data_IF_898343756193
#
_entry.id   IF_898343756193
#
_cell.length_a   1.000
_cell.length_b   1.000
_cell.length_c   1.000
_cell.angle_alpha   90.00
_cell.angle_beta   90.00
_cell.angle_gamma   90.00
#
_symmetry.space_group_name_H-M   'P 1'
#
loop_
_entity.id
_entity.type
_entity.pdbx_description
1 polymer ?
#
# COMPACT_ATOMS: atom_id res chain seq x y z
N UNK A 1 9.41 -14.17 66.09
CA UNK A 1 8.40 -13.43 66.64
C UNK A 1 7.69 -12.66 65.73
N UNK A 2 6.63 -13.17 65.42
CA UNK A 2 5.15 -12.41 65.90
C UNK A 2 4.53 -11.37 65.65
N UNK A 3 4.23 -11.34 64.65
CA UNK A 3 2.61 -9.88 65.04
C UNK A 3 2.50 -9.98 62.97
N UNK A 4 1.14 -10.54 62.90
CA UNK A 4 0.08 -10.18 62.82
C UNK A 4 -0.69 -8.91 62.42
N UNK A 5 -1.48 -8.72 61.78
CA UNK A 5 -2.74 -7.98 61.81
C UNK A 5 -3.42 -8.51 60.96
N UNK A 6 -5.09 -8.84 61.19
CA UNK A 6 -5.95 -9.54 60.48
C UNK A 6 -7.16 -8.51 60.04
N UNK A 7 -7.95 -8.75 58.64
CA UNK A 7 -9.09 -8.51 58.91
C UNK A 7 -9.81 -9.69 58.17
N UNK A 8 -10.57 -10.27 58.35
CA UNK A 8 -12.17 -10.93 58.41
C UNK A 8 -12.85 -10.19 57.96
N UNK A 9 -13.90 -10.74 56.88
CA UNK A 9 -15.22 -10.62 56.86
C UNK A 9 -15.86 -10.83 55.55
N UNK A 10 -16.85 -11.89 54.77
CA UNK A 10 -17.40 -13.42 55.36
C UNK A 10 -17.80 -13.74 54.52
N UNK A 11 -17.96 -15.19 54.48
CA UNK A 11 -18.35 -16.51 53.44
C UNK A 11 -20.01 -15.75 53.02
N UNK A 12 -20.46 -15.80 52.07
CA UNK A 12 -21.73 -16.98 51.64
C UNK A 12 -21.36 -17.95 50.43
N UNK A 13 -20.95 -19.28 50.34
CA UNK A 13 -21.69 -20.77 50.39
C UNK A 13 -21.93 -21.00 49.01
N UNK A 14 -22.01 -22.21 48.16
CA UNK A 14 -20.96 -23.53 49.09
C UNK A 14 -21.18 -24.64 48.23
N UNK A 15 -20.21 -24.96 48.56
CA UNK A 15 -19.80 -26.79 47.93
C UNK A 15 -20.15 -27.17 46.75
N UNK A 16 -18.81 -28.18 45.73
CA UNK A 16 -18.05 -29.07 46.63
C UNK A 16 -18.37 -30.61 46.48
N UNK A 17 -18.43 -31.11 45.27
CA UNK A 17 -17.51 -32.61 45.81
C UNK A 17 -17.45 -33.26 45.13
N UNK A 18 -16.08 -33.78 44.68
CA UNK A 18 -15.66 -35.13 44.33
C UNK A 18 -15.58 -35.94 44.47
N UNK A 19 -15.99 -36.98 43.82
CA UNK A 19 -15.50 -38.73 44.58
C UNK A 19 -15.17 -39.76 43.32
N UNK A 20 -13.90 -40.00 43.47
CA UNK A 20 -13.36 -40.86 42.55
C UNK A 20 -13.34 -42.38 43.52
N UNK A 21 -13.49 -43.36 42.91
CA UNK A 21 -13.19 -44.84 43.05
C UNK A 21 -14.34 -45.88 42.60
N UNK A 22 -14.26 -46.95 42.04
CA UNK A 22 -13.44 -48.10 41.96
C UNK A 22 -14.55 -49.15 41.20
N UNK A 23 -13.31 -50.26 40.44
CA UNK A 23 -12.97 -51.55 40.69
C UNK A 23 -14.42 -51.98 39.38
N UNK A 24 -13.66 -52.96 38.61
CA UNK A 24 -13.65 -54.17 37.87
C UNK A 24 -15.09 -54.89 37.52
N UNK A 25 -15.13 -55.59 36.49
CA UNK A 25 -15.41 -57.16 35.88
C UNK A 25 -15.09 -57.36 34.71
N UNK A 26 -14.97 -58.30 34.23
CA UNK A 26 -14.25 -59.42 32.96
C UNK A 26 -15.31 -59.46 32.04
N UNK A 27 -14.12 -59.81 30.96
CA UNK A 27 -14.35 -60.79 29.82
C UNK A 27 -15.43 -60.86 28.63
N UNK A 28 -15.16 -60.56 27.18
CA UNK A 28 -15.76 -61.66 26.30
C UNK A 28 -17.21 -61.71 26.09
N UNK A 29 -17.65 -60.94 24.82
CA UNK A 29 -18.34 -62.08 24.09
C UNK A 29 -19.21 -61.22 22.61
N UNK A 30 -18.48 -61.52 22.10
CA UNK A 30 -19.55 -61.47 20.22
C UNK A 30 -19.83 -60.28 19.39
N UNK A 31 -19.41 -59.85 18.18
CA UNK A 31 -19.26 -59.25 17.17
C UNK A 31 -20.94 -59.41 16.47
N UNK A 32 -21.78 -57.99 16.41
CA UNK A 32 -22.61 -57.73 15.79
C UNK A 32 -22.40 -56.40 14.88
N UNK A 33 -23.14 -56.45 13.69
CA UNK A 33 -22.55 -55.66 12.73
C UNK A 33 -23.63 -54.27 13.14
N UNK A 34 -23.53 -53.11 13.23
CA UNK A 34 -24.37 -52.14 12.31
C UNK A 34 -23.75 -51.11 12.53
N UNK A 35 -23.71 -50.86 10.84
CA UNK A 35 -22.74 -50.10 9.93
C UNK A 35 -23.55 -48.85 9.51
N UNK A 36 -23.54 -47.68 10.88
CA UNK A 36 -23.57 -46.26 10.73
C UNK A 36 -23.08 -45.65 9.72
N UNK A 37 -23.48 -45.55 8.30
CA UNK A 37 -22.48 -44.42 7.82
C UNK A 37 -22.67 -42.98 8.37
N UNK A 38 -21.37 -42.72 9.01
CA UNK A 38 -21.00 -41.67 9.41
C UNK A 38 -20.24 -40.73 8.15
N UNK A 39 -21.16 -39.50 7.17
CA UNK A 39 -20.83 -38.98 6.62
C UNK A 39 -20.02 -38.31 7.00
N UNK A 40 -17.95 -38.46 7.42
CA UNK A 40 -17.48 -37.58 7.23
C UNK A 40 -17.89 -36.42 6.32
N UNK A 41 -18.37 -35.45 6.48
CA UNK A 41 -18.10 -33.79 5.79
C UNK A 41 -16.05 -33.54 5.76
N UNK A 42 -15.55 -34.44 4.90
CA UNK A 42 -14.38 -33.81 4.75
C UNK A 42 -14.94 -32.70 4.14
N UNK A 43 -13.89 -31.69 5.00
CA UNK A 43 -14.20 -30.17 4.50
C UNK A 43 -12.93 -30.20 3.87
N UNK A 44 -12.66 -29.93 2.58
CA UNK A 44 -12.30 -29.46 1.28
C UNK A 44 -11.39 -28.41 2.34
N UNK A 45 -9.88 -28.34 2.43
CA UNK A 45 -9.50 -26.67 2.65
C UNK A 45 -9.91 -26.57 1.71
N UNK A 46 -10.23 -24.75 1.69
CA UNK A 46 -11.33 -23.93 1.06
C UNK A 46 -9.71 -24.36 -0.09
N UNK A 47 -9.61 -23.97 -1.38
CA UNK A 47 -8.70 -23.52 -2.12
C UNK A 47 -7.88 -22.31 -2.02
N UNK A 48 -6.95 -22.42 -1.74
CA UNK A 48 -6.25 -21.46 -2.04
C UNK A 48 -5.60 -20.44 -2.59
N UNK A 49 -6.39 -19.79 -2.74
CA UNK A 49 -6.31 -18.65 -4.22
C UNK A 49 -4.66 -18.30 -4.50
N UNK A 50 -4.02 -18.68 -5.45
CA UNK A 50 -2.89 -17.61 -6.11
C UNK A 50 -3.10 -16.44 -5.72
N UNK A 51 -1.13 -15.81 -5.55
CA UNK A 51 -1.37 -14.53 -5.43
C UNK A 51 -1.43 -14.00 -6.70
N UNK A 52 -1.44 -14.74 -7.96
CA UNK A 52 -1.93 -14.28 -9.07
C UNK A 52 -3.42 -13.84 -9.12
N UNK A 53 -4.03 -14.89 -9.19
CA UNK A 53 -5.43 -15.01 -9.00
C UNK A 53 -6.12 -14.03 -8.26
N UNK A 54 -5.64 -13.78 -6.84
CA UNK A 54 -5.99 -12.45 -6.19
C UNK A 54 -6.03 -11.48 -6.73
N UNK A 55 -4.73 -11.15 -7.47
CA UNK A 55 -4.37 -9.57 -7.75
C UNK A 55 -5.01 -9.69 -9.20
N UNK A 56 -5.30 -10.40 -10.13
CA UNK A 56 -6.39 -10.72 -10.86
C UNK A 56 -7.77 -10.11 -10.95
N UNK A 57 -8.49 -10.71 -9.57
CA UNK A 57 -9.75 -10.31 -8.97
C UNK A 57 -9.66 -8.97 -8.52
N UNK A 58 -8.47 -8.72 -7.84
CA UNK A 58 -8.91 -7.31 -7.56
C UNK A 58 -8.78 -6.13 -8.96
N UNK A 59 -8.13 -6.62 -9.57
CA UNK A 59 -7.79 -5.63 -10.47
C UNK A 59 -9.51 -5.69 -11.58
N UNK A 60 -9.96 -6.77 -11.52
CA UNK A 60 -11.58 -6.91 -11.98
C UNK A 60 -12.54 -6.29 -11.25
N UNK A 61 -12.22 -6.57 -10.07
CA UNK A 61 -13.01 -5.40 -8.69
C UNK A 61 -12.77 -3.86 -9.38
N UNK A 62 -11.79 -3.41 -9.45
CA UNK A 62 -10.91 -2.13 -9.77
C UNK A 62 -11.97 -1.50 -11.00
N UNK A 63 -11.55 -2.73 -12.36
CA UNK A 63 -12.29 -2.03 -12.98
C UNK A 63 -13.96 -2.34 -13.12
N UNK A 64 -14.33 -3.01 -12.85
CA UNK A 64 -15.64 -2.96 -12.35
C UNK A 64 -16.48 -1.30 -12.09
N UNK A 65 -15.84 -0.87 -10.73
CA UNK A 65 -16.07 -0.03 -9.90
C UNK A 65 -15.59 1.43 -10.85
N UNK A 66 -14.91 1.24 -11.67
CA UNK A 66 -14.01 2.64 -12.26
C UNK A 66 -15.61 2.73 -13.52
N UNK A 67 -16.23 1.32 -14.32
CA UNK A 67 -16.80 1.33 -15.23
C UNK A 67 -18.22 1.87 -14.27
N UNK A 68 -18.49 1.26 -12.91
CA UNK A 68 -19.73 1.89 -12.41
C UNK A 68 -19.75 3.81 -12.40
N UNK A 69 -18.58 4.15 -12.25
CA UNK A 69 -18.34 5.44 -11.67
C UNK A 69 -18.68 6.15 -13.08
N UNK A 70 -18.08 5.79 -14.19
CA UNK A 70 -18.32 6.66 -15.51
C UNK A 70 -19.69 6.36 -15.92
N UNK A 71 -20.28 5.07 -15.45
CA UNK A 71 -21.86 4.87 -15.81
C UNK A 71 -22.84 5.81 -15.35
N UNK A 72 -22.34 6.88 -14.09
CA UNK A 72 -23.56 7.58 -13.24
C UNK A 72 -23.08 9.35 -13.96
N UNK A 73 -21.97 9.57 -15.15
CA UNK A 73 -22.41 10.48 -15.93
C UNK A 73 -22.55 9.88 -17.21
N UNK A 74 -23.56 9.15 -17.97
CA UNK A 74 -23.58 9.34 -19.36
C UNK A 74 -23.97 10.60 -20.17
N UNK A 75 -23.92 11.78 -19.80
CA UNK A 75 -24.06 12.55 -20.69
C UNK A 75 -22.63 13.45 -20.63
N UNK A 76 -21.45 13.92 -21.50
CA UNK A 76 -20.74 14.11 -21.71
C UNK A 76 -21.04 16.19 -21.34
N UNK A 77 -20.97 16.41 -20.51
CA UNK A 77 -20.47 17.94 -19.54
C UNK A 77 -19.45 18.73 -20.19
N UNK A 78 -19.37 19.75 -20.73
CA UNK A 78 -17.92 20.46 -20.82
C UNK A 78 -17.59 21.15 -19.71
N UNK A 79 -16.56 21.06 -19.18
CA UNK A 79 -15.94 22.47 -18.33
C UNK A 79 -15.13 23.02 -18.74
N UNK A 80 -14.43 23.78 -18.22
CA UNK A 80 -13.74 25.20 -18.75
C UNK A 80 -12.08 24.69 -17.86
N UNK A 81 -10.95 24.62 -18.36
CA UNK A 81 -9.77 24.29 -17.62
C UNK A 81 -8.94 25.73 -18.07
N UNK A 82 -8.46 26.59 -17.19
CA UNK A 82 -7.50 27.89 -17.15
C UNK A 82 -6.29 27.00 -16.46
N UNK A 83 -5.02 27.08 -17.20
CA UNK A 83 -4.02 27.36 -17.10
C UNK A 83 -3.50 28.41 -16.27
N UNK A 84 -3.07 28.72 -15.44
CA UNK A 84 -2.09 29.24 -14.32
C UNK A 84 -0.83 28.94 -13.98
N UNK A 85 -0.30 28.81 -14.82
CA UNK A 85 1.46 28.48 -14.58
C UNK A 85 2.21 29.68 -15.40
N UNK A 86 3.45 29.30 -14.51
CA UNK A 86 4.13 30.42 -15.46
C UNK A 86 4.73 30.54 -16.67
N UNK A 87 4.19 29.49 -17.69
CA UNK A 87 4.32 29.47 -18.61
C UNK A 87 2.76 29.00 -19.42
N UNK A 88 2.81 30.13 -20.53
CA UNK A 88 1.10 29.80 -21.21
C UNK A 88 0.65 29.94 -20.61
N UNK A 89 0.49 31.41 -19.40
CA UNK A 89 -0.51 31.50 -18.22
C UNK A 89 -1.55 32.38 -19.19
N UNK A 90 -2.61 31.57 -19.26
CA UNK A 90 -4.29 32.20 -19.36
C UNK A 90 -5.06 31.18 -20.47
N UNK A 91 -3.59 30.21 -20.60
CA UNK A 91 -4.29 28.91 -22.02
C UNK A 91 -5.75 28.90 -21.36
N UNK A 92 -6.83 28.86 -21.95
CA UNK A 92 -7.90 27.79 -21.65
C UNK A 92 -8.29 27.01 -22.71
N UNK A 93 -8.50 25.80 -21.37
CA UNK A 93 -8.75 24.30 -22.48
C UNK A 93 -10.73 24.18 -22.14
N UNK A 94 -11.66 23.76 -23.06
CA UNK A 94 -12.79 23.05 -23.05
C UNK A 94 -12.47 21.50 -22.82
N UNK A 95 -12.59 20.73 -21.63
CA UNK A 95 -12.49 19.66 -21.43
C UNK A 95 -13.96 18.51 -21.19
N UNK A 96 -13.77 17.26 -20.91
CA UNK A 96 -15.49 16.37 -20.53
C UNK A 96 -15.10 16.73 -19.10
N UNK A 97 -16.35 16.89 -18.40
CA UNK A 97 -16.09 16.34 -16.77
C UNK A 97 -16.20 15.01 -16.72
N UNK A 98 -15.41 14.64 -15.25
CA UNK A 98 -15.23 13.18 -15.23
C UNK A 98 -14.70 12.45 -16.30
N UNK A 99 -14.22 12.76 -16.99
CA UNK A 99 -13.34 11.55 -18.09
C UNK A 99 -12.07 12.52 -18.43
N UNK A 100 -12.13 13.83 -18.97
CA UNK A 100 -10.88 14.50 -18.96
C UNK A 100 -9.97 14.46 -17.96
N UNK A 101 -8.56 14.65 -18.01
CA UNK A 101 -7.72 14.55 -16.74
C UNK A 101 -6.50 15.93 -17.28
N UNK A 102 -5.94 16.07 -15.84
CA UNK A 102 -4.22 16.82 -16.14
C UNK A 102 -3.90 17.05 -17.34
N UNK A 103 -3.30 15.48 -17.44
CA UNK A 103 -2.29 14.70 -18.60
C UNK A 103 -3.34 14.92 -19.90
N UNK A 104 -4.27 14.74 -20.16
CA UNK A 104 -5.44 15.37 -21.39
C UNK A 104 -4.84 17.25 -21.58
N UNK A 105 -4.84 17.53 -20.51
CA UNK A 105 -5.07 18.99 -20.62
C UNK A 105 -3.24 19.58 -20.85
N UNK A 106 -2.35 18.72 -20.47
CA UNK A 106 -1.18 18.78 -21.13
C UNK A 106 -0.94 18.06 -22.64
N UNK A 107 -1.45 17.43 -23.16
CA UNK A 107 -1.22 17.14 -24.70
C UNK A 107 -1.50 18.48 -25.17
N UNK A 108 -3.07 19.01 -24.98
CA UNK A 108 -3.34 20.38 -25.70
C UNK A 108 -2.21 21.37 -26.00
N UNK A 109 -1.51 21.25 -24.42
CA UNK A 109 -0.38 22.79 -24.53
C UNK A 109 0.77 22.20 -25.06
N UNK A 110 1.58 21.00 -24.63
CA UNK A 110 3.15 20.21 -25.49
C UNK A 110 3.09 18.96 -25.03
N UNK A 111 4.09 18.79 -25.33
CA UNK A 111 4.74 17.32 -25.12
C UNK A 111 5.38 17.36 -24.41
N UNK A 112 6.63 18.86 -24.25
CA UNK A 112 6.95 19.58 -22.63
C UNK A 112 6.25 19.04 -21.14
N UNK A 113 5.00 19.58 -21.34
CA UNK A 113 4.20 19.62 -20.35
C UNK A 113 4.06 17.47 -20.16
N UNK A 114 3.71 16.94 -20.65
CA UNK A 114 3.37 15.52 -20.85
C UNK A 114 4.53 14.66 -20.21
N UNK A 115 5.85 15.30 -20.63
CA UNK A 115 6.57 14.39 -20.22
C UNK A 115 7.40 14.71 -18.68
N UNK A 116 7.10 16.24 -18.44
CA UNK A 116 7.61 17.05 -17.56
C UNK A 116 7.06 17.29 -16.13
N UNK A 117 5.21 17.38 -16.26
CA UNK A 117 4.77 17.21 -15.00
C UNK A 117 4.33 15.77 -14.16
N UNK A 118 4.67 16.25 -13.22
CA UNK A 118 4.38 14.72 -12.04
C UNK A 118 3.21 14.86 -12.05
N UNK A 119 3.23 16.13 -10.95
CA UNK A 119 1.27 16.20 -10.54
C UNK A 119 0.53 17.60 -11.12
N UNK A 120 -0.44 17.99 -10.95
CA UNK A 120 -1.16 18.92 -10.98
C UNK A 120 -1.46 19.79 -9.92
N UNK A 121 -1.55 20.81 -9.45
CA UNK A 121 -2.78 21.88 -8.69
C UNK A 121 -4.17 22.32 -9.42
N UNK A 122 -4.44 22.09 -9.02
CA UNK A 122 -6.29 22.34 -8.86
C UNK A 122 -6.59 22.87 -7.95
N UNK A 123 -7.15 24.46 -8.40
CA UNK A 123 -7.73 25.39 -7.70
C UNK A 123 -6.95 25.00 -6.03
N UNK A 124 -5.65 24.67 -6.60
CA UNK A 124 -4.39 24.97 -5.19
C UNK A 124 -4.37 23.55 -4.49
N UNK A 125 -5.03 22.15 -4.53
CA UNK A 125 -5.02 20.97 -4.65
C UNK A 125 -4.52 20.44 -4.93
N UNK A 126 -3.70 19.13 -4.51
CA UNK A 126 -2.89 18.54 -4.97
C UNK A 126 -3.52 17.71 -6.09
N UNK A 127 -3.30 17.08 -7.13
CA UNK A 127 -3.94 16.29 -8.01
C UNK A 127 -3.34 15.21 -8.86
N UNK A 128 -3.60 13.90 -9.33
CA UNK A 128 -3.25 13.04 -9.70
C UNK A 128 -3.54 13.89 -11.52
N UNK A 129 -2.04 13.11 -12.65
CA UNK A 129 -2.31 13.73 -13.87
C UNK A 129 -3.10 12.89 -14.49
N UNK A 130 -3.68 11.78 -14.51
CA UNK A 130 -4.30 10.58 -14.72
C UNK A 130 -6.34 10.90 -13.82
N UNK A 131 -6.26 11.64 -12.63
CA UNK A 131 -7.64 11.79 -11.84
C UNK A 131 -8.76 12.74 -12.73
N UNK A 132 -9.59 12.15 -13.14
CA UNK A 132 -10.20 13.16 -13.49
C UNK A 132 -10.84 14.20 -12.95
N UNK A 133 -11.35 15.39 -13.71
CA UNK A 133 -11.37 16.40 -13.49
C UNK A 133 -13.13 16.56 -13.37
N UNK A 134 -13.61 17.19 -12.15
CA UNK A 134 -15.38 16.86 -11.82
C UNK A 134 -15.84 18.41 -12.00
N UNK A 135 -14.84 19.54 -12.06
CA UNK A 135 -15.19 20.59 -12.45
C UNK A 135 -14.37 21.82 -12.75
N UNK A 136 -15.07 22.84 -13.52
CA UNK A 136 -14.20 23.83 -14.02
C UNK A 136 -13.20 24.31 -12.90
N UNK A 137 -11.60 24.48 -13.43
CA UNK A 137 -11.35 24.60 -12.23
C UNK A 137 -9.39 25.33 -12.86
N UNK A 138 -8.87 25.62 -12.65
CA UNK A 138 -7.48 26.59 -12.43
C UNK A 138 -6.16 25.34 -12.44
N UNK A 139 -5.54 25.15 -13.38
CA UNK A 139 -4.71 24.12 -13.16
C UNK A 139 -3.09 24.60 -13.45
N UNK A 140 -1.87 23.87 -12.79
CA UNK A 140 -1.44 23.78 -12.48
C UNK A 140 -0.32 23.17 -12.67
N UNK A 141 0.61 22.60 -13.55
CA UNK A 141 1.47 21.11 -13.62
C UNK A 141 2.91 22.23 -12.66
N UNK A 142 3.05 20.26 -11.51
CA UNK A 142 3.82 20.73 -11.28
C UNK A 142 5.21 19.86 -11.50
N UNK A 143 6.81 19.99 -11.25
CA UNK A 143 7.91 19.17 -11.94
C UNK A 143 8.73 19.13 -10.58
N UNK A 144 9.89 17.86 -10.64
CA UNK A 144 10.70 18.32 -10.07
C UNK A 144 11.87 19.68 -9.84
N UNK A 145 11.56 20.29 -10.75
CA UNK A 145 12.52 21.15 -10.89
C UNK A 145 11.90 22.47 -10.46
N UNK A 146 10.74 22.72 -9.83
CA UNK A 146 10.32 23.99 -9.32
C UNK A 146 10.62 24.28 -8.33
N UNK A 147 10.87 25.66 -7.46
CA UNK A 147 11.38 26.08 -6.59
C UNK A 147 10.83 25.25 -5.36
N UNK A 148 9.71 24.82 -4.94
CA UNK A 148 8.96 24.13 -3.73
C UNK A 148 8.62 22.77 -4.55
N UNK A 149 9.42 21.72 -4.69
CA UNK A 149 9.17 20.23 -4.99
C UNK A 149 8.68 19.50 -4.02
N UNK A 150 8.19 19.80 -2.92
CA UNK A 150 8.01 18.80 -1.35
C UNK A 150 6.95 17.71 -2.30
N UNK A 151 5.77 18.54 -2.39
CA UNK A 151 4.85 17.56 -3.11
C UNK A 151 5.15 16.68 -3.91
N UNK A 152 5.52 17.00 -4.58
CA UNK A 152 6.25 15.71 -6.54
C UNK A 152 7.11 14.70 -5.41
N UNK A 153 8.29 15.67 -4.73
CA UNK A 153 8.81 13.98 -3.91
C UNK A 153 8.10 13.31 -3.22
N UNK A 154 7.40 13.78 -2.07
CA UNK A 154 6.46 13.13 -1.48
C UNK A 154 5.83 11.68 -2.55
N UNK A 155 4.78 12.42 -3.73
CA UNK A 155 3.96 11.93 -4.60
C UNK A 155 5.08 10.53 -5.20
N UNK A 156 6.60 10.85 -5.30
CA UNK A 156 7.19 9.81 -6.27
C UNK A 156 8.08 8.97 -4.93
N UNK A 157 8.07 9.25 -3.34
CA UNK A 157 8.36 8.34 -2.36
C UNK A 157 7.39 7.21 -2.63
N UNK A 158 5.83 7.96 -2.61
CA UNK A 158 4.94 6.90 -2.36
C UNK A 158 4.70 5.69 -3.21
N UNK A 159 4.59 6.43 -4.43
CA UNK A 159 4.96 5.36 -6.34
C UNK A 159 5.61 4.50 -5.94
N UNK A 160 7.36 4.95 -5.47
CA UNK A 160 8.49 3.83 -5.41
C UNK A 160 8.09 2.86 -4.43
N UNK A 161 7.76 3.14 -3.38
CA UNK A 161 7.09 2.44 -2.39
C UNK A 161 5.96 0.87 -2.29
N UNK A 162 4.99 1.61 -3.10
CA UNK A 162 4.27 1.13 -4.10
C UNK A 162 4.72 -0.08 -5.59
N UNK A 163 5.60 0.09 -6.32
CA UNK A 163 6.03 -0.26 -6.76
C UNK A 163 7.13 -1.59 -5.84
N UNK A 164 7.73 -1.36 -5.08
CA UNK A 164 8.32 -2.39 -4.08
C UNK A 164 7.60 -3.16 -3.33
N UNK A 165 5.96 -2.85 -3.06
CA UNK A 165 5.16 -3.51 -2.72
C UNK A 165 4.47 -4.59 -4.11
N UNK A 166 4.35 -3.99 -5.08
CA UNK A 166 4.02 -5.05 -6.33
C UNK A 166 5.27 -6.34 -6.12
N UNK A 167 6.57 -5.76 -6.44
CA UNK A 167 7.70 -6.40 -6.51
C UNK A 167 7.71 -7.74 -5.15
N UNK A 168 7.66 -7.06 -4.32
CA UNK A 168 7.33 -8.38 -2.83
C UNK A 168 6.76 -9.17 -3.06
N UNK A 169 5.29 -8.75 -3.96
CA UNK A 169 4.25 -9.68 -3.62
C UNK A 169 4.27 -10.79 -4.48
N UNK A 170 4.94 -10.64 -5.74
CA UNK A 170 5.55 -11.39 -6.86
C UNK A 170 6.83 -12.46 -6.96
N UNK A 171 7.53 -11.75 -5.95
CA UNK A 171 9.19 -12.24 -5.64
C UNK A 171 8.93 -13.66 -4.81
N UNK A 172 8.40 -14.05 -4.20
CA UNK A 172 8.32 -15.01 -3.47
C UNK A 172 7.62 -16.17 -4.35
N UNK A 173 8.05 -17.64 -3.94
CA UNK A 173 7.08 -18.97 -4.80
C UNK A 173 5.84 -18.96 -3.22
N UNK A 174 4.92 -19.35 -4.95
CA UNK A 174 3.45 -19.38 -4.23
C UNK A 174 3.05 -20.47 -2.96
N UNK A 175 4.25 -21.48 -2.50
CA UNK A 175 4.41 -21.97 -1.31
C UNK A 175 4.32 -21.09 -0.27
N UNK A 176 4.73 -19.82 -0.34
CA UNK A 176 5.35 -18.79 0.95
C UNK A 176 3.65 -17.71 0.40
N UNK A 177 3.42 -17.58 1.86
CA UNK A 177 2.49 -16.46 2.15
C UNK A 177 3.28 -15.32 2.49
N UNK A 178 2.70 -14.22 1.63
CA UNK A 178 3.16 -12.61 1.81
C UNK A 178 1.92 -11.93 1.96
N UNK A 179 1.78 -11.21 3.14
CA UNK A 179 1.12 -10.17 3.29
C UNK A 179 1.82 -8.94 3.41
N UNK A 180 1.48 -8.25 2.65
CA UNK A 180 1.59 -6.40 2.33
C UNK A 180 0.90 -5.86 3.73
N UNK A 181 1.91 -4.98 4.46
CA UNK A 181 1.45 -4.38 5.87
C UNK A 181 0.63 -3.10 4.69
N UNK A 182 1.63 -2.39 5.13
CA UNK A 182 1.66 -0.41 4.29
C UNK A 182 3.06 -0.03 4.15
N UNK A 183 2.95 1.00 3.09
CA UNK A 183 3.92 1.75 3.33
C UNK A 183 4.32 2.92 4.35
N UNK A 184 4.75 2.59 4.99
CA UNK A 184 4.98 3.91 6.26
C UNK A 184 5.43 5.46 5.99
N UNK A 185 4.94 6.07 6.23
CA UNK A 185 5.20 7.47 6.05
C UNK A 185 6.53 7.69 6.27
N UNK A 186 7.78 8.13 5.32
CA UNK A 186 8.91 8.48 5.75
C UNK A 186 9.12 9.41 4.48
N UNK A 187 10.04 10.29 5.53
CA UNK A 187 10.23 11.80 4.79
C UNK A 187 11.79 11.48 3.96
N UNK A 188 11.44 12.68 1.98
CA UNK A 188 12.53 12.14 1.81
C UNK A 188 13.82 12.33 2.34
N UNK A 189 13.81 13.00 3.09
CA UNK A 189 15.18 13.43 3.91
C UNK A 189 16.19 12.17 4.38
N UNK A 190 15.34 10.74 4.83
CA UNK A 190 15.40 9.81 5.40
C UNK A 190 16.03 9.18 4.41
N UNK A 191 15.97 9.05 3.51
CA UNK A 191 16.85 8.43 1.78
C UNK A 191 16.35 7.47 1.68
N UNK A 192 15.76 6.88 2.41
CA UNK A 192 14.69 5.64 1.84
C UNK A 192 13.53 5.36 1.68
N UNK A 193 12.85 4.88 0.68
CA UNK A 193 11.11 4.28 0.76
C UNK A 193 11.21 2.87 1.29
N UNK A 194 10.46 2.70 2.21
CA UNK A 194 9.73 1.55 2.25
C UNK A 194 8.51 1.48 2.50
N UNK A 195 8.36 -0.44 2.64
CA UNK A 195 7.21 -0.84 2.40
C UNK A 195 7.45 -2.06 3.56
N UNK A 196 6.41 -2.07 4.36
CA UNK A 196 6.20 -3.32 5.27
C UNK A 196 4.86 -4.72 4.67
N UNK A 197 6.18 -5.71 4.95
CA UNK A 197 5.28 -6.98 5.01
C UNK A 197 5.80 -8.25 5.62
N UNK A 198 4.96 -8.96 5.85
CA UNK A 198 4.64 -10.06 6.71
C UNK A 198 5.15 -10.77 5.92
N UNK A 199 5.95 -12.09 6.17
CA UNK A 199 6.41 -13.13 5.46
C UNK A 199 5.78 -14.43 5.87
N UNK A 200 5.63 -15.78 5.57
CA UNK A 200 6.00 -17.23 5.86
C UNK A 200 6.45 -17.09 7.26
N UNK A 201 6.07 -18.13 8.01
CA UNK A 201 6.76 -18.48 9.45
C UNK A 201 7.97 -19.08 9.09
N UNK A 202 7.74 -19.80 8.10
CA UNK A 202 8.70 -20.90 7.61
C UNK A 202 10.13 -20.21 6.86
N UNK A 203 9.60 -18.61 6.74
CA UNK A 203 10.99 -17.70 6.45
C UNK A 203 11.08 -16.88 7.38
N UNK A 204 11.11 -17.34 8.70
CA UNK A 204 11.18 -16.61 9.71
C UNK A 204 12.77 -15.87 10.47
N UNK A 205 13.44 -17.26 9.98
CA UNK A 205 15.40 -16.71 9.91
C UNK A 205 15.87 -16.43 8.56
N UNK A 206 15.17 -16.45 7.49
CA UNK A 206 15.64 -16.27 6.14
C UNK A 206 16.00 -14.17 6.31
N UNK A 207 16.97 -14.02 5.59
CA UNK A 207 17.23 -13.05 5.30
C UNK A 207 17.88 -12.72 3.75
N UNK A 208 17.33 -11.57 3.40
CA UNK A 208 17.61 -11.40 1.77
C UNK A 208 19.19 -11.24 1.62
N UNK A 209 19.86 -12.35 0.89
CA UNK A 209 20.93 -11.80 0.56
C UNK A 209 20.95 -10.88 -0.22
N UNK A 210 22.55 -10.61 -0.78
CA UNK A 210 22.86 -9.36 -1.89
C UNK A 210 22.15 -9.83 -3.88
N UNK A 211 22.10 -10.85 -3.43
CA UNK A 211 21.28 -11.64 -5.14
C UNK A 211 20.12 -11.95 -4.97
N UNK A 212 19.91 -11.90 -3.68
CA UNK A 212 18.20 -11.52 -3.30
C UNK A 212 17.58 -10.40 -3.91
N UNK A 213 18.43 -9.12 -3.02
CA UNK A 213 18.05 -7.62 -3.61
C UNK A 213 18.58 -7.54 -5.11
N UNK A 214 19.46 -7.72 -5.60
CA UNK A 214 19.77 -7.68 -6.90
C UNK A 214 18.51 -8.22 -7.98
N UNK A 215 18.03 -9.49 -7.39
CA UNK A 215 16.58 -10.12 -8.17
C UNK A 215 15.61 -9.14 -8.20
N UNK A 216 15.39 -8.86 -6.60
CA UNK A 216 13.85 -8.05 -6.61
C UNK A 216 14.14 -6.19 -7.37
N UNK A 217 15.72 -6.02 -7.67
CA UNK A 217 15.88 -4.86 -8.45
C UNK A 217 15.71 -4.71 -9.95
N UNK A 218 15.69 -6.07 -9.97
CA UNK A 218 16.11 -6.28 -11.60
C UNK A 218 14.23 -6.38 -11.96
N UNK A 219 13.68 -7.06 -10.89
CA UNK A 219 11.74 -7.02 -11.10
C UNK A 219 11.19 -5.88 -11.18
N UNK A 220 11.60 -4.72 -10.32
CA UNK A 220 11.22 -3.60 -10.08
C UNK A 220 12.01 -2.76 -11.63
N UNK A 221 13.03 -2.76 -11.81
CA UNK A 221 13.11 -2.42 -13.46
C UNK A 221 12.06 -2.97 -14.40
N UNK A 222 11.76 -3.92 -14.49
CA UNK A 222 11.07 -4.64 -15.14
C UNK A 222 9.76 -4.00 -15.80
N UNK A 223 9.13 -3.49 -14.34
CA UNK A 223 8.46 -2.95 -14.17
C UNK A 223 7.94 -1.44 -14.61
N UNK A 224 9.13 -0.79 -14.37
CA UNK A 224 9.43 0.02 -15.02
C UNK A 224 9.28 0.42 -16.51
N UNK A 225 10.05 -0.59 -17.53
CA UNK A 225 9.93 -0.69 -18.38
C UNK A 225 8.76 -0.93 -19.45
N UNK A 226 7.78 -1.31 -18.36
CA UNK A 226 6.54 -1.77 -19.11
C UNK A 226 5.43 -0.16 -19.24
N UNK A 227 6.14 1.16 -18.86
CA UNK A 227 5.38 2.23 -18.40
C UNK A 227 4.30 1.87 -18.48
N UNK A 228 3.82 1.66 -16.98
CA UNK A 228 2.49 1.61 -16.85
C UNK A 228 2.06 2.94 -15.86
N UNK A 229 0.80 3.58 -16.75
CA UNK A 229 0.18 4.71 -15.47
C UNK A 229 -0.76 4.14 -14.50
N UNK A 230 -0.26 5.34 -13.40
CA UNK A 230 -1.00 4.78 -11.67
C UNK A 230 -1.90 5.65 -12.05
N UNK A 231 -3.27 4.86 -11.73
CA UNK A 231 -4.36 5.12 -11.39
C UNK A 231 -5.08 5.06 -10.44
N UNK A 232 -5.92 6.37 -9.77
CA UNK A 232 -6.39 6.44 -8.74
C UNK A 232 -7.90 6.68 -8.81
N UNK A 233 -8.64 5.73 -7.63
CA UNK A 233 -10.17 6.08 -7.27
C UNK A 233 -10.65 6.21 -5.97
N UNK A 234 -11.57 7.22 -5.77
CA UNK A 234 -12.33 6.91 -4.46
C UNK A 234 -13.29 5.92 -4.42
N UNK A 235 -13.92 4.91 -3.48
CA UNK A 235 -14.34 4.05 -3.16
C UNK A 235 -14.91 4.34 -2.29
N UNK A 236 -16.00 3.32 -1.68
CA UNK A 236 -16.93 3.52 -0.78
C UNK A 236 -15.95 2.39 0.03
N UNK A 237 -15.92 2.23 1.41
CA UNK A 237 -15.30 1.58 2.79
C UNK A 237 -15.69 -0.22 2.06
N UNK A 238 -16.66 -0.39 2.02
CA UNK A 238 -17.31 -1.69 1.48
C UNK A 238 -16.95 -2.22 0.30
N UNK A 239 -16.70 -1.67 -0.61
CA UNK A 239 -16.19 -1.50 -2.36
C UNK A 239 -14.54 -1.63 -1.89
N UNK A 240 -13.99 -1.20 -1.11
CA UNK A 240 -12.22 -1.32 -0.58
C UNK A 240 -12.08 -2.45 0.15
N UNK A 241 -13.02 -2.98 0.85
CA UNK A 241 -13.46 -4.22 1.75
C UNK A 241 -13.49 -5.63 0.73
N UNK A 242 -14.34 -5.37 -0.08
CA UNK A 242 -14.41 -6.35 -1.25
C UNK A 242 -12.97 -6.59 -1.85
N UNK A 243 -12.23 -5.31 -2.54
CA UNK A 243 -11.40 -5.71 -3.24
C UNK A 243 -9.91 -6.19 -2.17
N UNK A 244 -10.18 -5.73 -0.75
CA UNK A 244 -8.53 -6.35 0.06
C UNK A 244 -9.09 -7.00 0.81
N UNK A 245 -10.13 -8.22 0.39
CA UNK A 245 -10.92 -9.37 1.77
C UNK A 245 -9.95 -10.49 2.24
N UNK A 246 -8.68 -10.49 1.13
CA UNK A 246 -8.17 -11.94 1.45
C UNK A 246 -6.75 -11.57 2.22
N UNK A 247 -6.38 -10.19 3.09
CA UNK A 247 -5.25 -9.60 3.63
C UNK A 247 -6.08 -8.55 4.53
N UNK A 248 -6.24 -9.40 5.74
CA UNK A 248 -6.57 -8.62 7.44
C UNK A 248 -6.18 -7.57 7.42
N UNK A 249 -4.14 -7.11 7.27
CA UNK A 249 -3.83 -6.00 7.47
C UNK A 249 -4.48 -4.84 6.78
N UNK A 250 -4.65 -4.88 5.50
CA UNK A 250 -5.55 -4.12 4.11
C UNK A 250 -6.63 -3.26 5.41
N UNK A 251 -7.71 -4.65 5.64
CA UNK A 251 -9.20 -4.77 5.91
C UNK A 251 -9.11 -3.79 7.20
N UNK A 252 -7.88 -3.45 7.82
CA UNK A 252 -7.54 -2.88 9.27
C UNK A 252 -7.24 -1.25 8.88
N UNK A 253 -6.51 -1.32 7.37
CA UNK A 253 -6.51 -0.03 7.50
C UNK A 253 -7.29 0.42 6.36
N UNK A 254 -7.71 0.14 6.00
CA UNK A 254 -9.41 0.24 5.07
C UNK A 254 -10.35 1.45 6.24
N UNK A 255 -10.80 0.42 6.99
CA UNK A 255 -11.20 1.05 8.21
C UNK A 255 -10.88 2.42 8.86
N UNK A 256 -9.21 2.09 9.15
CA UNK A 256 -8.84 3.15 9.80
C UNK A 256 -8.94 4.62 8.88
N UNK A 257 -8.65 4.61 7.67
CA UNK A 257 -8.59 5.48 6.57
C UNK A 257 -10.60 6.04 6.18
N UNK A 258 -11.40 5.44 6.15
CA UNK A 258 -12.47 5.80 5.91
C UNK A 258 -13.43 5.99 7.26
N UNK A 259 -12.42 5.14 8.72
CA UNK A 259 -12.79 7.18 9.69
C UNK A 259 -12.11 8.18 9.91
N UNK A 260 -11.03 8.50 8.76
CA UNK A 260 -10.14 9.29 9.17
C UNK A 260 -11.46 10.83 7.57
N UNK A 261 -11.51 9.37 7.12
CA UNK A 261 -12.38 10.54 5.71
C UNK A 261 -13.65 11.33 6.12
N UNK A 262 -13.94 12.34 6.04
CA UNK A 262 -15.06 13.06 6.52
C UNK A 262 -16.24 12.39 5.88
N UNK A 263 -16.33 11.96 4.16
CA UNK A 263 -16.81 11.51 3.35
C UNK A 263 -17.28 9.59 3.77
N UNK A 264 -16.39 8.99 3.99
CA UNK A 264 -16.06 7.81 4.82
C UNK A 264 -15.49 6.90 3.29
N UNK A 265 -14.82 7.77 2.18
CA UNK A 265 -14.32 7.21 1.05
C UNK A 265 -12.64 7.30 1.10
N UNK A 266 -12.21 5.83 0.79
CA UNK A 266 -10.98 5.44 0.62
C UNK A 266 -10.65 5.67 -0.51
N UNK A 267 -9.08 6.45 -1.29
CA UNK A 267 -8.32 5.85 -2.19
C UNK A 267 -7.31 4.71 -2.22
N UNK A 268 -7.99 4.23 -3.13
CA UNK A 268 -7.12 3.43 -3.90
C UNK A 268 -6.49 3.57 -5.63
N UNK A 269 -5.59 2.82 -5.33
CA UNK A 269 -4.65 3.29 -6.74
C UNK A 269 -4.02 1.70 -7.14
N UNK A 270 -3.96 2.08 -8.47
CA UNK A 270 -3.63 0.89 -9.41
C UNK A 270 -2.30 0.94 -10.40
N UNK A 271 -1.55 0.35 -10.70
CA UNK A 271 -0.59 0.02 -11.68
C UNK A 271 -0.21 -0.93 -12.60
N UNK A 272 -1.04 -1.11 -13.65
CA UNK A 272 -1.12 -2.84 -14.25
C UNK A 272 -2.24 -3.47 -13.52
N UNK A 273 -1.77 -4.70 -12.96
CA UNK A 273 -2.61 -5.56 -12.10
C UNK A 273 -2.53 -5.26 -10.34
N UNK A 274 -1.53 -4.69 -10.24
CA UNK A 274 -1.23 -4.13 -8.72
C UNK A 274 -2.08 -2.85 -8.02
N UNK A 275 -3.18 -3.48 -7.59
CA UNK A 275 -4.21 -2.57 -6.41
C UNK A 275 -3.82 -2.47 -4.83
N UNK A 276 -3.67 -1.26 -4.58
CA UNK A 276 -2.82 -0.87 -3.49
C UNK A 276 -3.72 0.34 -2.76
N UNK A 277 -3.69 0.48 -1.27
CA UNK A 277 -3.76 1.76 -0.73
C UNK A 277 -3.05 2.44 0.29
N UNK A 278 -2.70 4.03 -0.47
CA UNK A 278 -2.15 4.27 -0.45
C UNK A 278 -2.86 6.02 -0.50
N UNK A 279 -2.26 7.40 0.87
CA UNK A 279 -2.69 8.10 0.80
C UNK A 279 -2.07 9.00 0.13
N UNK A 280 -3.06 10.24 -0.85
CA UNK A 280 -2.35 11.26 -2.06
C UNK A 280 -1.97 10.52 -2.93
N UNK A 281 -1.47 11.57 -3.49
CA UNK A 281 -1.33 11.66 -4.94
C UNK A 281 0.19 10.67 -5.19
N UNK A 282 0.04 10.19 -6.65
CA UNK A 282 0.75 9.12 -7.31
C UNK A 282 1.61 10.05 -8.47
N UNK A 283 2.92 9.22 -8.97
CA UNK A 283 3.45 10.01 -10.20
C UNK A 283 2.56 9.54 -11.64
N UNK A 284 2.75 9.73 -12.55
CA UNK A 284 2.06 9.58 -13.78
C UNK A 284 2.15 8.32 -14.08
N UNK A 285 3.67 7.65 -14.13
CA UNK A 285 3.87 6.61 -14.86
C UNK A 285 5.38 6.18 -14.08
N UNK A 286 5.28 4.88 -14.12
CA UNK A 286 5.97 4.55 -13.40
C UNK A 286 7.68 4.56 -14.15
N UNK A 287 7.81 4.97 -15.67
CA UNK A 287 8.93 5.35 -16.76
C UNK A 287 9.10 6.58 -15.61
N UNK A 288 8.85 7.23 -15.06
CA UNK A 288 9.60 8.64 -14.00
C UNK A 288 10.45 8.02 -13.58
N UNK A 289 10.63 6.82 -13.21
CA UNK A 289 11.52 6.17 -12.02
C UNK A 289 12.91 5.56 -12.89
N UNK A 290 13.96 6.03 -13.06
CA UNK A 290 14.94 5.48 -14.01
C UNK A 290 15.92 4.97 -13.14
N UNK A 291 16.74 5.60 -11.72
CA UNK A 291 17.38 4.55 -11.18
C UNK A 291 16.84 3.83 -10.12
N UNK A 292 16.77 2.92 -9.71
CA UNK A 292 15.91 2.15 -8.55
C UNK A 292 16.30 0.94 -8.52
N UNK A 293 17.12 0.86 -6.44
CA UNK A 293 17.36 -0.16 -6.00
C UNK A 293 16.82 -0.61 -5.32
N UNK A 294 16.52 -1.96 -4.55
CA UNK A 294 16.54 -2.69 -3.09
C UNK A 294 17.19 -2.62 -2.38
N UNK A 295 17.64 -1.82 -1.69
CA UNK A 295 18.82 -1.42 -0.47
C UNK A 295 18.82 -2.46 0.37
N UNK A 296 18.02 -2.75 0.84
CA UNK A 296 18.08 -3.45 2.55
C UNK A 296 16.49 -4.41 3.16
N UNK A 297 16.53 -5.61 3.69
CA UNK A 297 15.23 -5.73 4.03
C UNK A 297 15.77 -6.40 5.67
N UNK A 298 15.01 -5.80 7.01
CA UNK A 298 15.30 -5.17 8.03
C UNK A 298 14.02 -6.32 8.25
N UNK A 299 14.45 -6.83 9.52
CA UNK A 299 13.40 -7.61 10.66
C UNK A 299 13.10 -6.17 12.00
N UNK A 300 11.25 -5.75 12.03
CA UNK A 300 10.94 -4.79 13.13
C UNK A 300 10.92 -5.68 14.59
N UNK A 301 11.70 -5.01 15.33
CA UNK A 301 11.87 -6.12 16.67
C UNK A 301 10.61 -5.67 17.86
N UNK A 302 9.60 -4.36 17.46
CA UNK A 302 8.96 -4.05 17.87
C UNK A 302 7.29 -4.53 18.11
N UNK A 303 7.75 -5.70 17.11
CA UNK A 303 6.08 -6.39 17.15
C UNK A 303 6.26 -7.85 17.65
N UNK A 304 5.94 -8.16 18.52
CA UNK A 304 6.59 -9.67 18.98
C UNK A 304 5.53 -10.58 18.29
N UNK A 305 4.23 -10.19 18.01
CA UNK A 305 3.54 -11.34 17.44
C UNK A 305 3.60 -12.07 16.41
N UNK A 306 4.35 -11.07 15.42
CA UNK A 306 4.45 -10.74 14.15
C UNK A 306 5.86 -10.20 13.14
N UNK A 307 6.44 -11.28 12.68
CA UNK A 307 7.65 -11.41 12.24
C UNK A 307 7.60 -10.13 11.16
N UNK A 308 7.45 -8.90 11.67
CA UNK A 308 7.13 -7.76 10.29
C UNK A 308 8.89 -7.48 10.32
N UNK A 309 8.42 -7.25 8.35
CA UNK A 309 9.87 -6.88 8.10
C UNK A 309 9.74 -5.78 6.77
N UNK A 310 10.64 -4.37 6.92
CA UNK A 310 10.76 -3.44 6.17
C UNK A 310 12.16 -3.67 5.40
N UNK A 311 11.27 -3.44 3.97
CA UNK A 311 11.88 -3.58 2.84
C UNK A 311 12.81 -1.70 2.46
N UNK A 312 13.40 -1.93 2.51
CA UNK A 312 14.16 -0.29 1.98
C UNK A 312 14.27 -0.41 0.24
N UNK A 313 14.31 0.91 -0.24
CA UNK A 313 14.67 0.77 -1.53
C UNK A 313 15.09 2.36 -1.38
N UNK A 314 15.80 2.91 -2.81
CA UNK A 314 15.99 4.17 -3.13
C UNK A 314 15.96 4.51 -4.83
N UNK A 315 15.22 5.82 -4.93
CA UNK A 315 15.45 5.53 -6.54
C UNK A 315 15.27 6.79 -6.69
N UNK A 316 15.87 7.79 -8.17
CA UNK A 316 15.66 8.85 -8.91
C UNK A 316 15.06 8.44 -9.69
N UNK A 317 14.44 9.78 -10.30
CA UNK A 317 13.03 10.33 -11.59
C UNK A 317 14.44 10.39 -12.41
N UNK A 318 14.57 10.70 -13.90
CA UNK A 318 15.27 10.53 -14.84
C UNK A 318 15.59 11.54 -15.25
N UNK A 319 14.56 13.02 -14.51
CA UNK A 319 14.93 14.43 -14.42
C UNK A 319 16.05 14.62 -13.36
N UNK A 320 16.79 13.56 -12.76
CA UNK A 320 17.37 14.03 -11.74
C UNK A 320 18.30 13.18 -11.38
N UNK A 321 18.86 11.85 -12.74
CA UNK A 321 19.71 11.12 -12.52
C UNK A 321 21.13 11.60 -12.00
N UNK A 322 21.55 10.78 -11.24
CA UNK A 322 22.64 10.83 -10.26
C UNK A 322 24.18 10.32 -10.83
N UNK A 323 25.22 11.09 -11.22
CA UNK A 323 26.61 10.22 -11.22
C UNK A 323 26.61 9.25 -10.17
N UNK A 324 27.31 8.22 -11.22
CA UNK A 324 27.56 6.64 -10.21
C UNK A 324 28.11 6.92 -8.83
N UNK A 325 29.09 7.51 -8.62
CA UNK A 325 29.91 7.88 -7.50
C UNK A 325 28.73 8.07 -6.26
N UNK A 326 28.01 9.67 -6.30
CA UNK A 326 26.82 9.95 -5.93
C UNK A 326 25.32 8.82 -5.66
N UNK A 327 25.14 7.79 -6.55
CA UNK A 327 24.49 6.74 -6.49
C UNK A 327 25.44 5.97 -5.48
N UNK A 328 26.36 5.46 -5.49
CA UNK A 328 26.72 4.58 -4.41
C UNK A 328 27.29 5.16 -3.21
N UNK A 329 26.88 6.08 -2.66
CA UNK A 329 27.45 6.99 -1.60
C UNK A 329 25.59 6.89 -1.25
N UNK A 330 24.56 7.77 -2.10
CA UNK A 330 22.90 7.68 -2.06
C UNK A 330 22.58 5.82 -1.12
N UNK A 331 23.03 5.38 -2.13
CA UNK A 331 22.58 3.60 -1.71
C UNK A 331 23.36 2.98 -0.33
N UNK A 332 24.61 3.58 0.14
CA UNK A 332 25.30 3.07 1.63
C UNK A 332 24.31 3.67 2.50
N UNK A 333 23.65 4.68 2.17
CA UNK A 333 22.66 5.58 3.38
C UNK A 333 21.61 4.86 3.16
N UNK A 334 20.98 4.63 2.30
CA UNK A 334 19.43 3.56 2.14
C UNK A 334 19.47 2.17 2.88
N UNK A 335 20.82 2.03 2.65
CA UNK A 335 21.49 0.24 3.70
C UNK A 335 20.74 0.18 5.25
N UNK A 336 20.90 1.42 5.58
CA UNK A 336 20.39 2.22 7.32
C UNK A 336 18.86 1.99 7.57
N UNK A 337 18.47 0.83 8.45
CA UNK A 337 16.84 0.98 8.99
C UNK A 337 16.62 2.22 8.91
N UNK A 338 15.58 2.59 8.61
CA UNK A 338 14.96 4.02 8.66
C UNK A 338 13.87 3.88 9.22
N UNK A 339 13.39 4.47 10.56
CA UNK A 339 12.23 4.48 11.32
C UNK A 339 11.61 5.63 10.92
N UNK A 340 10.19 5.94 11.39
CA UNK A 340 9.30 6.56 11.65
C UNK A 340 9.54 7.99 12.53
N UNK A 341 10.21 7.04 13.74
CA UNK A 341 10.30 8.48 14.46
C UNK A 341 11.43 9.41 14.31
N UNK A 342 12.08 9.16 12.98
CA UNK A 342 13.38 10.39 12.37
C UNK A 342 12.47 11.22 11.69
N UNK A 343 11.22 10.90 11.18
CA UNK A 343 10.22 11.99 11.23
C UNK A 343 9.76 13.31 11.97
N UNK A 344 9.61 12.29 13.11
CA UNK A 344 9.01 13.75 13.96
C UNK A 344 9.76 14.36 14.36
N UNK A 345 11.24 14.39 14.56
CA UNK A 345 12.20 15.47 14.42
C UNK A 345 12.61 15.80 13.25
N UNK A 346 12.16 15.39 12.23
CA UNK A 346 12.41 16.16 10.70
C UNK A 346 11.60 17.51 10.85
N UNK A 347 10.38 17.21 10.78
CA UNK A 347 9.22 17.98 10.72
C UNK A 347 9.47 19.03 12.05
N UNK A 348 9.98 18.83 12.91
CA UNK A 348 10.24 19.84 14.41
C UNK A 348 11.09 20.43 13.42
N UNK A 349 12.30 20.48 12.87
CA UNK A 349 13.42 21.07 12.30
C UNK A 349 12.76 22.13 11.05
N UNK A 350 11.69 21.93 10.52
CA UNK A 350 11.49 22.93 9.64
C UNK A 350 11.04 24.51 9.68
N UNK A 351 11.49 25.61 10.19
CA UNK A 351 11.35 26.80 9.90
C UNK A 351 9.68 27.20 9.59
N UNK A 352 9.39 27.59 10.76
CA UNK A 352 7.88 27.98 10.52
C UNK A 352 8.00 28.92 8.97
N UNK A 353 7.32 29.02 8.26
CA UNK A 353 7.26 30.38 7.40
C UNK A 353 6.82 31.75 8.08
N UNK A 354 7.81 32.38 7.76
CA UNK A 354 7.57 33.52 8.46
C UNK A 354 6.51 34.52 7.84
#
# INVERSE_FOLDING_TARGET
>A
MRSTLALNVTLVGGRLLLLRSGMSLNMAGRCAVRAACGRFYSTVPAARLSTAEISKMRSELFNKEKERQLSLNPRVEKIEVKHVGKRDHGAVGLMNKGQSTPYHCAMHLSEWYCSKSVLALVDGEVWDMYKPLNKSCNIQFLTFKDEDPEEVNKAYWRSCAMILGCVLENAFKEEYMVNLIRAPKIPVISGAFCYDVVLDSQLDDWRPTEENLRSLTKEAHSLIHKDLPFESMEVEEKVAREIFQHNAYKLILVEEKAAQSPQGLVTVHRFGDFVDLTDGPHIPRTSFCQQYEVTAGHSLPNIPSEHVRRFQGLSLPWHLKAHHTVWNRLRKRSQKLVTEEQHQEAEQQQPSPA
#
